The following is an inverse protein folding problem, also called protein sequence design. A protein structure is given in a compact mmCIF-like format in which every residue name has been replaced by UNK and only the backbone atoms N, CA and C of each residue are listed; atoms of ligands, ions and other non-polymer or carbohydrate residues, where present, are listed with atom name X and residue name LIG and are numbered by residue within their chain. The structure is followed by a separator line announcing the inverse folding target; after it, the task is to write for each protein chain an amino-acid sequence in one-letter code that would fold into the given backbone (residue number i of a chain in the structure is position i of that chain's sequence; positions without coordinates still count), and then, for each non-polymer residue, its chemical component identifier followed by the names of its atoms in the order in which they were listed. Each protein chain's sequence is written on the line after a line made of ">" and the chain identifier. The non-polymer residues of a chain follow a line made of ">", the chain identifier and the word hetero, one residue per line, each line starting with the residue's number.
data_IF_539079784586
#
_entry.id   IF_539079784586
#
_cell.length_a   1.000
_cell.length_b   1.000
_cell.length_c   1.000
_cell.angle_alpha   90.00
_cell.angle_beta   90.00
_cell.angle_gamma   90.00
#
_symmetry.space_group_name_H-M   'P 1'
#
loop_
_entity.id
_entity.type
_entity.pdbx_description
1 polymer ?
#
# COMPACT_ATOMS: atom_id res chain seq x y z
N UNK A 1 -5.05 13.92 14.05
CA UNK A 1 -5.89 14.42 14.82
C UNK A 1 -6.31 13.03 14.91
N UNK A 2 -7.32 12.69 15.71
CA UNK A 2 -8.33 11.33 15.92
C UNK A 2 -9.89 11.60 15.44
N UNK A 3 -10.16 10.92 14.98
CA UNK A 3 -11.93 10.87 14.75
C UNK A 3 -12.76 12.07 15.22
N UNK A 4 -13.73 12.87 15.18
CA UNK A 4 -14.01 13.50 15.48
C UNK A 4 -15.71 12.85 16.33
N UNK A 5 -16.32 13.15 16.77
CA UNK A 5 -17.43 13.05 17.72
C UNK A 5 -18.39 12.92 16.56
N UNK A 6 -18.60 12.83 15.53
CA UNK A 6 -19.63 13.37 14.60
C UNK A 6 -19.10 11.62 13.86
N UNK A 7 -17.90 11.57 13.14
CA UNK A 7 -17.25 10.41 12.71
C UNK A 7 -17.29 9.02 14.03
N UNK A 8 -17.03 9.04 14.82
CA UNK A 8 -16.94 7.82 15.81
C UNK A 8 -18.75 7.53 16.28
N UNK A 9 -19.78 8.08 16.24
CA UNK A 9 -21.41 7.76 16.58
C UNK A 9 -21.56 7.33 14.99
N UNK A 10 -21.03 7.89 13.85
CA UNK A 10 -21.57 7.53 12.28
C UNK A 10 -21.20 5.75 12.19
N UNK A 11 -19.52 6.00 13.14
CA UNK A 11 -19.03 4.40 13.11
C UNK A 11 -19.93 2.98 13.53
N UNK A 12 -20.24 3.71 14.68
CA UNK A 12 -20.86 2.92 15.83
C UNK A 12 -22.52 2.36 14.96
N UNK A 13 -22.87 3.62 14.75
CA UNK A 13 -24.29 3.55 13.76
C UNK A 13 -24.42 2.46 13.30
N UNK A 14 -23.17 2.33 12.49
CA UNK A 14 -23.17 1.46 10.75
C UNK A 14 -22.50 -0.11 11.43
N UNK A 15 -21.67 -0.13 12.62
CA UNK A 15 -21.87 -1.46 13.40
C UNK A 15 -23.07 -2.05 13.67
N UNK A 16 -23.75 -0.92 14.32
CA UNK A 16 -25.21 -1.62 14.80
C UNK A 16 -26.24 -1.89 13.92
N UNK A 17 -26.35 -1.10 12.50
CA UNK A 17 -27.26 -1.26 11.66
C UNK A 17 -26.69 -2.96 10.30
N UNK A 18 -25.26 -3.31 10.87
CA UNK A 18 -24.86 -3.95 10.08
C UNK A 18 -24.25 -3.41 8.47
N UNK A 19 -24.15 -2.35 8.36
CA UNK A 19 -24.00 -1.33 7.06
C UNK A 19 -22.13 -0.88 7.17
N UNK A 20 -21.13 -1.29 8.71
CA UNK A 20 -20.11 -1.43 8.22
C UNK A 20 -19.01 -1.86 7.33
N UNK A 21 -18.61 -1.49 6.41
CA UNK A 21 -17.59 -2.49 5.56
C UNK A 21 -15.94 -2.09 5.56
N UNK A 22 -15.24 -3.03 5.45
CA UNK A 22 -13.51 -2.59 5.19
C UNK A 22 -13.20 -1.03 5.39
N UNK A 23 -13.72 -0.18 4.13
CA UNK A 23 -13.23 0.99 3.91
C UNK A 23 -13.62 1.62 5.42
N UNK A 24 -14.54 1.82 5.70
CA UNK A 24 -14.97 2.76 6.86
C UNK A 24 -13.32 2.37 7.94
N UNK A 25 -13.12 1.00 8.19
CA UNK A 25 -11.93 0.82 8.84
C UNK A 25 -10.74 1.40 8.46
N UNK A 26 -10.69 1.16 6.97
CA UNK A 26 -9.39 1.54 6.29
C UNK A 26 -9.55 3.12 6.67
N UNK A 27 -10.54 3.51 6.60
CA UNK A 27 -10.60 5.67 6.48
C UNK A 27 -10.34 5.94 7.88
N UNK A 28 -10.12 4.80 9.32
CA UNK A 28 -10.14 5.00 10.47
C UNK A 28 -8.31 4.81 10.78
N UNK A 29 -7.90 3.96 10.29
CA UNK A 29 -6.85 3.42 9.82
C UNK A 29 -5.55 5.41 9.35
N UNK A 30 -6.02 5.90 8.84
CA UNK A 30 -5.78 7.48 8.18
C UNK A 30 -5.89 8.30 8.33
N UNK A 31 -6.83 8.42 9.57
CA UNK A 31 -7.11 9.85 10.55
C UNK A 31 -7.45 9.39 11.87
N UNK A 32 -6.75 8.44 12.43
CA UNK A 32 -7.65 7.89 13.87
C UNK A 32 -6.37 7.83 14.62
N UNK A 33 -7.04 8.11 15.68
CA UNK A 33 -5.74 7.88 17.26
C UNK A 33 -5.52 6.71 17.86
N UNK A 34 -5.05 6.71 18.91
CA UNK A 34 -5.16 5.53 19.79
C UNK A 34 -6.69 5.26 20.51
N UNK A 35 -7.10 6.66 20.86
CA UNK A 35 -8.25 6.77 21.04
C UNK A 35 -9.42 5.69 20.86
N UNK A 36 -9.43 5.90 19.32
CA UNK A 36 -10.17 5.30 18.16
C UNK A 36 -9.58 3.97 17.96
N UNK A 37 -8.98 3.56 18.47
CA UNK A 37 -8.54 2.32 18.56
C UNK A 37 -9.46 1.26 19.95
N UNK A 38 -9.39 2.06 20.85
CA UNK A 38 -10.79 1.47 22.15
C UNK A 38 -11.54 1.41 21.62
N UNK A 39 -12.46 2.42 21.28
CA UNK A 39 -13.59 1.98 20.28
C UNK A 39 -14.10 1.23 19.30
N UNK A 40 -12.64 0.62 18.53
CA UNK A 40 -12.90 -0.36 17.54
C UNK A 40 -12.89 -1.62 18.37
N UNK A 41 -11.97 -1.81 19.72
CA UNK A 41 -12.25 -3.04 20.34
C UNK A 41 -13.70 -3.15 20.97
N UNK A 42 -13.83 -1.82 21.45
CA UNK A 42 -15.37 -2.10 21.77
C UNK A 42 -16.82 -2.47 20.94
N UNK A 43 -16.07 -2.00 19.47
CA UNK A 43 -17.43 -2.39 18.59
C UNK A 43 -16.86 -3.88 18.38
N UNK A 44 -16.03 -3.86 18.18
CA UNK A 44 -15.93 -5.53 17.84
C UNK A 44 -15.74 -6.80 18.73
N UNK A 45 -15.76 -6.71 20.32
CA UNK A 45 -16.52 -7.23 21.32
C UNK A 45 -17.85 -6.98 21.02
N UNK A 46 -18.70 -6.02 20.66
CA UNK A 46 -19.97 -6.02 21.05
C UNK A 46 -21.02 -6.44 20.18
N UNK A 47 -20.30 -6.57 18.80
CA UNK A 47 -20.75 -7.02 17.75
C UNK A 47 -20.37 -8.29 17.37
N UNK A 48 -19.26 -8.98 18.24
CA UNK A 48 -18.98 -10.21 17.82
C UNK A 48 -18.46 -10.18 16.77
N UNK A 49 -17.73 -9.64 15.99
CA UNK A 49 -16.85 -9.56 14.85
C UNK A 49 -15.46 -11.01 14.76
N UNK A 50 -16.15 -11.54 13.42
CA UNK A 50 -15.45 -12.56 13.40
C UNK A 50 -13.77 -12.44 12.70
N UNK A 51 -12.52 -13.22 13.47
CA UNK A 51 -11.40 -13.13 12.97
C UNK A 51 -11.21 -14.17 11.79
N UNK A 52 -12.08 -15.12 11.69
CA UNK A 52 -11.98 -16.22 10.44
C UNK A 52 -12.85 -15.74 8.71
N UNK A 53 -13.34 -14.97 9.18
CA UNK A 53 -13.91 -14.46 8.10
C UNK A 53 -15.38 -15.40 7.76
N UNK A 54 -15.62 -15.69 8.77
CA UNK A 54 -16.62 -16.74 8.57
C UNK A 54 -17.79 -16.83 9.75
N UNK A 55 -19.11 -16.82 9.58
CA UNK A 55 -20.37 -16.98 10.80
C UNK A 55 -21.02 -18.01 10.52
N UNK A 56 -20.76 -19.04 11.24
CA UNK A 56 -21.20 -20.84 10.54
C UNK A 56 -20.78 -21.18 9.11
N UNK A 57 -21.65 -21.25 8.34
CA UNK A 57 -21.37 -21.33 6.48
C UNK A 57 -21.20 -19.94 5.86
N UNK A 58 -21.74 -19.17 5.93
CA UNK A 58 -21.56 -17.99 5.40
C UNK A 58 -20.49 -16.84 5.88
N UNK A 59 -19.89 -16.60 4.46
CA UNK A 59 -18.72 -15.93 4.47
C UNK A 59 -18.75 -14.46 4.55
N UNK A 60 -18.08 -13.95 5.73
CA UNK A 60 -18.22 -12.82 6.20
C UNK A 60 -16.69 -11.86 5.94
N UNK A 61 -17.10 -10.59 5.69
CA UNK A 61 -15.65 -10.05 5.81
C UNK A 61 -14.98 -10.09 7.19
N UNK A 62 -13.58 -10.40 6.97
CA UNK A 62 -12.85 -10.74 8.89
C UNK A 62 -13.02 -9.25 9.30
N UNK A 63 -13.95 -8.59 9.46
CA UNK A 63 -13.89 -7.55 10.05
C UNK A 63 -12.69 -7.32 12.00
N UNK A 64 -12.99 -8.31 12.28
CA UNK A 64 -12.06 -8.50 13.85
C UNK A 64 -10.78 -8.17 13.35
N UNK A 65 -10.48 -9.10 12.29
CA UNK A 65 -9.05 -8.67 11.55
C UNK A 65 -8.47 -6.96 10.92
N UNK A 66 -9.35 -6.94 10.22
CA UNK A 66 -9.09 -5.38 10.29
C UNK A 66 -9.31 -4.62 11.14
N UNK A 67 -10.09 -4.56 12.11
CA UNK A 67 -10.20 -3.88 13.22
C UNK A 67 -9.21 -4.23 13.86
N UNK A 68 -8.39 -5.11 14.47
CA UNK A 68 -7.56 -5.45 15.19
C UNK A 68 -6.27 -4.78 14.06
N UNK A 69 -6.02 -5.08 13.13
CA UNK A 69 -4.49 -4.28 12.46
C UNK A 69 -4.54 -2.45 12.11
N UNK A 70 -6.17 -2.33 12.20
CA UNK A 70 -6.16 -0.75 12.49
C UNK A 70 -5.83 -0.40 13.70
N UNK A 71 -6.53 -0.87 14.82
CA UNK A 71 -6.03 -0.83 16.46
C UNK A 71 -4.44 -0.93 16.72
N UNK A 72 -3.33 -1.98 16.08
CA UNK A 72 -2.70 -2.26 16.11
C UNK A 72 -1.43 -0.95 15.26
N UNK A 73 -1.95 -0.34 14.30
CA UNK A 73 -1.17 1.29 13.60
C UNK A 73 -1.97 2.18 14.57
N UNK A 74 -2.85 2.32 15.17
CA UNK A 74 -3.02 3.60 15.90
C UNK A 74 -2.78 3.71 17.12
N UNK A 75 -1.98 2.70 17.72
CA UNK A 75 -1.20 2.67 18.71
C UNK A 75 0.13 2.31 18.99
N UNK A 76 0.81 1.51 17.74
CA UNK A 76 1.88 1.01 17.81
C UNK A 76 3.11 1.64 16.81
N UNK A 77 1.72 2.68 16.00
CA UNK A 77 2.17 2.87 14.34
C UNK A 77 2.60 2.04 13.92
N UNK A 78 3.25 2.42 12.31
CA UNK A 78 3.93 1.42 11.44
C UNK A 78 4.75 0.48 12.05
N UNK A 79 5.73 0.69 13.30
CA UNK A 79 6.28 -0.32 13.58
C UNK A 79 5.35 -1.75 14.14
N UNK A 80 4.10 -0.81 14.75
CA UNK A 80 3.00 -2.07 15.87
C UNK A 80 3.12 -2.62 14.29
N UNK A 81 2.43 -2.60 13.11
CA UNK A 81 2.17 -3.60 11.74
C UNK A 81 3.24 -4.31 11.26
N UNK A 82 4.52 -3.48 11.46
CA UNK A 82 5.67 -4.83 11.13
C UNK A 82 6.15 -5.56 12.03
N UNK A 83 5.76 -5.10 13.52
CA UNK A 83 5.74 -6.61 13.99
C UNK A 83 4.42 -7.78 14.14
N UNK A 84 3.50 -7.06 13.85
CA UNK A 84 1.85 -7.90 13.37
C UNK A 84 2.36 -8.89 12.34
N UNK A 85 2.75 -8.39 11.30
CA UNK A 85 2.69 -9.06 10.00
C UNK A 85 3.93 -10.38 10.42
N UNK A 86 4.79 -10.47 11.28
CA UNK A 86 5.56 -11.13 11.50
C UNK A 86 4.57 -12.35 12.12
N UNK A 87 3.45 -12.14 12.72
CA UNK A 87 2.73 -12.60 13.92
C UNK A 87 2.08 -13.81 12.73
N UNK A 88 1.92 -15.32 13.16
CA UNK A 88 0.87 -16.71 12.68
C UNK A 88 -0.21 -15.92 11.73
N UNK A 89 -0.68 -16.66 10.73
CA UNK A 89 -1.81 -16.91 10.38
C UNK A 89 -2.48 -15.38 9.59
N UNK A 90 -1.33 -15.09 8.95
CA UNK A 90 -1.85 -14.47 7.77
C UNK A 90 -2.11 -13.18 8.18
N UNK A 91 -1.43 -12.19 8.81
CA UNK A 91 -1.47 -10.93 9.31
C UNK A 91 -0.96 -9.85 8.07
N UNK A 92 -0.05 -10.49 7.63
CA UNK A 92 0.91 -9.55 6.90
C UNK A 92 -0.04 -9.38 5.63
N UNK A 93 -0.56 -9.72 5.37
CA UNK A 93 -2.25 -9.12 4.46
C UNK A 93 -3.02 -8.33 4.33
N UNK A 94 -3.60 -8.01 5.72
CA UNK A 94 -4.16 -7.20 5.96
C UNK A 94 -3.50 -6.52 6.46
N UNK A 95 -2.44 -6.19 6.77
CA UNK A 95 -1.17 -4.58 7.16
C UNK A 95 -0.61 -4.59 6.12
N UNK A 96 -0.40 -4.93 5.17
CA UNK A 96 -0.11 -4.52 3.47
C UNK A 96 -1.49 -3.68 2.95
N UNK A 97 -2.72 -4.54 3.18
CA UNK A 97 -4.08 -3.55 2.52
C UNK A 97 -4.60 -2.10 3.76
N UNK A 98 -4.05 -2.34 4.76
CA UNK A 98 -3.93 -1.07 5.68
C UNK A 98 -2.88 0.13 5.19
N UNK A 99 -1.71 -0.31 4.77
CA UNK A 99 -0.50 0.73 4.59
C UNK A 99 -1.28 1.20 2.66
N UNK A 100 -1.72 -0.15 2.18
CA UNK A 100 -2.01 0.87 0.78
C UNK A 100 -3.38 2.05 0.94
N UNK A 101 -4.45 1.54 2.06
CA UNK A 101 -5.32 3.11 2.09
C UNK A 101 -4.51 3.98 2.90
N UNK A 102 -3.86 3.63 3.66
CA UNK A 102 -3.01 4.99 4.61
C UNK A 102 -2.09 5.86 3.44
N UNK A 103 -1.26 5.38 2.89
CA UNK A 103 -0.70 6.14 1.93
C UNK A 103 0.23 7.33 2.46
N UNK A 104 1.07 7.11 3.16
CA UNK A 104 2.32 8.15 3.59
C UNK A 104 3.24 7.71 3.26
N UNK A 105 4.59 7.96 3.17
CA UNK A 105 5.95 7.36 3.05
C UNK A 105 6.30 6.78 4.40
N UNK A 106 5.68 6.47 4.91
CA UNK A 106 6.31 5.62 6.17
C UNK A 106 4.94 4.76 5.88
N UNK A 107 4.08 4.87 5.12
CA UNK A 107 3.83 3.03 4.73
C UNK A 107 4.52 2.68 3.52
N UNK A 108 5.16 3.28 2.63
CA UNK A 108 5.70 2.62 1.66
C UNK A 108 7.49 1.61 2.54
N UNK A 109 8.09 2.60 3.50
CA UNK A 109 8.95 1.86 4.25
C UNK A 109 8.01 0.52 5.30
N UNK A 110 7.33 0.81 5.82
CA UNK A 110 6.68 -0.34 6.62
C UNK A 110 6.48 -1.56 5.48
N UNK A 111 5.87 -0.89 4.45
CA UNK A 111 5.93 -2.26 3.28
C UNK A 111 6.84 -3.19 2.84
N UNK A 112 7.77 -2.14 2.81
CA UNK A 112 9.71 -2.94 2.54
C UNK A 112 9.70 -3.60 3.67
N UNK A 113 9.43 -2.94 5.61
CA UNK A 113 10.17 -3.88 6.11
C UNK A 113 9.26 -5.08 6.51
N UNK A 114 7.67 -5.06 6.05
CA UNK A 114 7.23 -6.06 6.34
C UNK A 114 7.66 -7.19 5.75
N UNK A 115 8.37 -7.27 4.54
CA UNK A 115 8.46 -8.46 3.46
C UNK A 115 10.04 -9.03 3.27
N UNK A 116 10.74 -7.56 4.08
CA UNK A 116 12.08 -7.97 4.99
C UNK A 116 13.24 -8.60 3.82
N UNK A 117 13.51 -9.96 3.93
CA UNK A 117 13.95 -10.50 3.16
C UNK A 117 13.72 -11.16 1.94
N UNK A 118 12.83 -10.86 1.44
CA UNK A 118 12.07 -10.79 0.01
C UNK A 118 12.26 -9.27 -0.54
N UNK A 119 12.59 -8.35 -0.10
CA UNK A 119 13.11 -7.36 -0.57
C UNK A 119 14.63 -8.04 -1.29
N UNK A 120 15.68 -8.27 -0.91
CA UNK A 120 16.79 -8.67 -1.10
C UNK A 120 16.89 -9.89 -2.03
N UNK A 121 16.01 -11.30 -1.82
CA UNK A 121 15.56 -12.49 -2.19
C UNK A 121 14.22 -12.79 -3.09
N UNK A 122 13.91 -12.02 -3.86
CA UNK A 122 12.49 -12.48 -4.44
C UNK A 122 12.19 -13.60 -4.30
N UNK A 123 13.22 -14.30 -5.09
CA UNK A 123 12.90 -15.79 -5.35
C UNK A 123 12.71 -16.85 -4.07
N UNK A 124 12.86 -15.96 -2.70
CA UNK A 124 12.60 -16.80 -1.38
C UNK A 124 11.13 -17.13 -1.09
N UNK A 125 10.55 -15.88 -1.91
CA UNK A 125 8.67 -16.14 -1.92
C UNK A 125 8.23 -15.25 -2.49
N UNK A 126 8.29 -16.07 -4.07
CA UNK A 126 7.99 -15.51 -4.97
C UNK A 126 6.41 -14.55 -5.35
N UNK A 127 5.38 -15.39 -4.22
CA UNK A 127 3.86 -15.09 -4.09
C UNK A 127 4.03 -14.09 -3.10
N UNK A 128 5.04 -13.62 -2.16
CA UNK A 128 4.85 -12.33 -1.34
C UNK A 128 6.45 -11.44 -1.90
N UNK A 129 6.59 -11.50 -2.67
CA UNK A 129 7.07 -10.41 -3.49
C UNK A 129 6.04 -10.17 -4.52
N UNK A 130 5.28 -10.50 -5.06
CA UNK A 130 4.40 -10.26 -6.43
C UNK A 130 3.41 -9.25 -5.29
N UNK A 131 2.79 -9.80 -4.20
CA UNK A 131 2.16 -8.79 -3.25
C UNK A 131 2.55 -7.55 -3.04
N UNK A 132 4.03 -7.80 -3.00
CA UNK A 132 4.49 -6.29 -2.19
C UNK A 132 4.53 -5.85 -4.24
N UNK A 133 5.02 -6.09 -4.80
CA UNK A 133 4.83 -5.73 -6.05
C UNK A 133 3.60 -4.58 -6.34
N UNK A 134 2.58 -5.24 -5.95
CA UNK A 134 0.68 -5.06 -6.23
C UNK A 134 0.88 -3.80 -5.23
N UNK A 135 1.30 -3.93 -4.11
CA UNK A 135 1.44 -2.77 -2.89
C UNK A 135 2.05 -1.43 -3.39
N UNK A 136 2.87 -1.73 -3.84
CA UNK A 136 3.92 -0.58 -4.44
C UNK A 136 3.42 0.08 -5.43
N UNK A 137 2.55 -0.77 -6.62
CA UNK A 137 2.20 0.20 -7.62
C UNK A 137 1.23 0.95 -6.90
N UNK A 138 -0.05 0.00 -5.44
CA UNK A 138 -1.04 0.91 -5.16
C UNK A 138 -0.27 2.45 -4.80
N UNK A 139 0.40 2.02 -3.41
CA UNK A 139 0.83 3.12 -3.39
C UNK A 139 1.76 4.59 -4.32
N UNK A 140 2.47 3.45 -5.26
CA UNK A 140 3.36 4.49 -5.40
C UNK A 140 3.12 5.14 -7.44
N UNK A 141 2.40 4.26 -8.52
CA UNK A 141 1.55 4.26 -9.27
C UNK A 141 0.53 5.48 -9.91
N UNK A 142 -0.58 5.82 -8.86
CA UNK A 142 -1.53 6.33 -8.69
C UNK A 142 -1.20 7.95 -8.24
N UNK A 143 -2.67 8.74 -8.56
CA UNK A 143 -2.70 9.92 -8.21
C UNK A 143 -2.79 9.78 -6.47
N UNK A 144 -2.07 10.98 -5.36
CA UNK A 144 -2.18 11.30 -4.27
C UNK A 144 -0.29 10.48 -3.70
N UNK A 145 0.29 9.63 -4.86
CA UNK A 145 1.53 8.83 -3.64
C UNK A 145 2.22 9.77 -2.85
N UNK A 146 2.46 8.92 -2.27
CA UNK A 146 3.33 10.04 -0.59
C UNK A 146 5.04 9.92 -1.17
N UNK A 147 5.64 11.33 -1.01
CA UNK A 147 6.83 12.03 -1.43
C UNK A 147 8.04 11.16 -0.52
N UNK A 148 8.40 10.18 -1.01
CA UNK A 148 9.80 9.09 -0.60
C UNK A 148 11.01 9.67 -1.03
N UNK A 149 11.78 9.11 -0.18
CA UNK A 149 13.39 9.58 -0.35
C UNK A 149 13.74 9.18 -1.40
N UNK A 150 14.64 9.29 -2.33
CA UNK A 150 15.80 8.99 -3.32
C UNK A 150 16.25 7.21 -2.93
N UNK A 151 16.10 7.40 -1.30
CA UNK A 151 16.97 5.76 -0.86
C UNK A 151 15.79 5.15 -1.02
N UNK A 152 14.59 5.34 -1.07
CA UNK A 152 13.37 4.54 -0.42
C UNK A 152 13.27 4.22 -2.03
N UNK A 153 12.89 5.13 -3.10
CA UNK A 153 12.82 4.74 -4.56
C UNK A 153 13.68 3.94 -5.15
N UNK A 154 14.88 3.94 -4.79
CA UNK A 154 16.17 3.00 -5.21
C UNK A 154 16.08 2.09 -4.63
N UNK A 155 15.86 1.63 -3.33
CA UNK A 155 15.61 0.81 -2.88
C UNK A 155 14.05 -0.58 -3.23
N UNK A 156 13.31 0.33 -3.84
CA UNK A 156 12.01 -0.31 -4.39
C UNK A 156 11.92 -0.49 -5.79
N UNK A 157 12.99 0.34 -6.36
CA UNK A 157 13.48 0.16 -7.96
C UNK A 157 14.57 -1.18 -7.71
N UNK A 158 15.38 -1.43 -7.22
CA UNK A 158 16.21 -2.85 -6.99
C UNK A 158 15.53 -4.12 -7.09
N UNK A 159 14.18 -3.75 -5.86
CA UNK A 159 13.47 -5.06 -5.18
C UNK A 159 12.91 -5.30 -7.34
N UNK A 160 12.08 -4.48 -7.67
CA UNK A 160 11.31 -4.62 -8.52
C UNK A 160 11.97 -5.32 -10.13
N UNK A 161 13.39 -4.35 -10.15
CA UNK A 161 14.36 -5.12 -11.21
C UNK A 161 14.83 -6.74 -10.69
N UNK A 162 15.20 -6.79 -9.78
CA UNK A 162 15.50 -8.40 -9.08
C UNK A 162 14.20 -9.33 -9.40
N UNK A 163 13.45 -8.87 -8.97
CA UNK A 163 11.59 -9.38 -9.13
C UNK A 163 11.15 -10.00 -10.63
N UNK A 164 11.94 -8.72 -11.73
CA UNK A 164 11.42 -9.07 -13.06
C UNK A 164 12.81 -9.93 -13.54
N UNK A 165 13.52 -10.06 -12.67
CA UNK A 165 14.73 -11.04 -13.29
C UNK A 165 14.14 -12.74 -13.34
N UNK A 166 13.29 -13.07 -12.44
CA UNK A 166 12.68 -13.98 -12.20
C UNK A 166 11.77 -14.79 -13.49
N UNK A 167 11.75 -15.86 -13.88
CA UNK A 167 10.59 -16.75 -13.95
C UNK A 167 9.15 -16.37 -13.48
N UNK A 168 8.19 -15.35 -13.86
CA UNK A 168 6.96 -15.09 -13.78
C UNK A 168 5.66 -14.96 -14.67
N UNK A 169 4.50 -15.67 -14.13
CA UNK A 169 3.57 -15.25 -14.79
C UNK A 169 3.09 -14.25 -15.61
N UNK A 170 2.34 -13.49 -16.72
CA UNK A 170 2.10 -12.49 -17.18
C UNK A 170 1.79 -11.35 -16.41
N UNK A 171 0.38 -11.91 -15.34
CA UNK A 171 -0.38 -11.30 -14.52
C UNK A 171 0.84 -10.75 -13.53
N UNK A 172 1.88 -11.34 -12.97
CA UNK A 172 2.80 -11.21 -11.86
C UNK A 172 3.84 -10.32 -12.48
N UNK A 173 4.28 -10.31 -13.75
CA UNK A 173 5.03 -9.61 -14.41
C UNK A 173 4.55 -8.32 -14.52
N UNK A 174 3.36 -8.13 -14.97
CA UNK A 174 2.04 -6.58 -14.95
C UNK A 174 2.15 -5.99 -13.80
N UNK A 175 2.01 -6.60 -12.77
CA UNK A 175 2.46 -5.98 -11.24
C UNK A 175 3.53 -5.04 -11.67
N UNK A 176 4.67 -6.25 -11.51
CA UNK A 176 6.00 -5.53 -11.13
C UNK A 176 6.27 -4.58 -12.07
N UNK A 177 5.88 -4.38 -13.70
CA UNK A 177 5.84 -3.42 -14.56
C UNK A 177 5.14 -2.12 -14.18
N UNK A 178 3.76 -2.27 -13.34
CA UNK A 178 2.91 -1.50 -13.25
C UNK A 178 3.39 -0.37 -11.92
N UNK A 179 4.01 -1.47 -10.95
CA UNK A 179 4.74 -0.51 -10.17
C UNK A 179 6.26 -0.16 -10.58
N UNK A 180 7.03 -0.07 -11.57
CA UNK A 180 8.05 0.48 -11.40
C UNK A 180 8.00 2.06 -12.17
N UNK A 181 6.66 2.57 -12.63
CA UNK A 181 5.60 3.42 -13.19
C UNK A 181 5.89 4.48 -12.30
N UNK A 182 5.85 4.04 -10.73
CA UNK A 182 6.20 5.06 -9.76
C UNK A 182 7.31 5.23 -9.45
N UNK A 183 8.52 4.47 -10.04
CA UNK A 183 9.81 4.64 -9.18
C UNK A 183 10.61 4.49 -10.05
N UNK A 184 10.47 4.36 -11.37
CA UNK A 184 11.75 3.78 -12.28
C UNK A 184 12.70 4.96 -12.74
N UNK A 185 13.84 4.44 -13.24
CA UNK A 185 14.74 5.31 -13.58
C UNK A 185 15.60 4.63 -15.30
N UNK A 186 16.76 5.24 -15.76
CA UNK A 186 16.73 5.16 -17.31
C UNK A 186 16.96 3.14 -17.25
N UNK A 187 17.80 3.13 -16.04
CA UNK A 187 17.74 1.30 -15.96
C UNK A 187 16.49 0.90 -16.47
N UNK A 188 15.21 1.09 -15.31
CA UNK A 188 14.20 0.37 -15.45
C UNK A 188 13.25 0.29 -16.79
N UNK A 189 13.86 1.46 -17.44
CA UNK A 189 13.34 1.42 -19.14
C UNK A 189 14.27 0.29 -19.83
N UNK A 190 15.65 -0.13 -19.95
CA UNK A 190 16.04 -1.28 -20.19
C UNK A 190 15.37 -2.23 -20.00
N UNK A 191 15.38 -2.67 -18.25
CA UNK A 191 14.69 -3.83 -18.12
C UNK A 191 13.16 -3.82 -18.48
N UNK A 192 11.88 -3.06 -18.54
CA UNK A 192 11.24 -2.95 -19.50
C UNK A 192 10.84 -3.29 -20.75
N UNK A 193 12.55 -2.89 -21.61
CA UNK A 193 12.34 -3.27 -22.93
C UNK A 193 12.73 -4.75 -23.34
N UNK A 194 13.26 -5.77 -21.91
CA UNK A 194 13.78 -7.01 -22.09
C UNK A 194 12.54 -7.95 -21.28
N UNK A 195 11.35 -7.26 -21.00
CA UNK A 195 10.64 -8.54 -20.85
C UNK A 195 9.28 -9.10 -22.12
N UNK A 196 9.26 -10.42 -21.91
CA UNK A 196 8.17 -10.39 -23.10
C UNK A 196 6.83 -9.89 -22.98
N UNK A 197 6.74 -9.36 -24.42
CA UNK A 197 5.26 -8.31 -24.53
C UNK A 197 4.01 -9.30 -23.73
N UNK A 198 3.41 -8.29 -23.31
CA UNK A 198 2.21 -8.52 -22.83
C UNK A 198 1.63 -8.37 -23.94
N UNK A 199 -0.11 -9.44 -23.38
CA UNK A 199 -0.85 -10.39 -24.85
C UNK A 199 -2.51 -9.61 -24.11
N UNK A 200 -3.68 -9.61 -24.54
CA UNK A 200 -5.02 -9.27 -24.35
C UNK A 200 -5.11 -8.30 -23.24
N UNK A 201 -6.07 -8.00 -22.04
CA UNK A 201 -6.07 -6.96 -21.33
C UNK A 201 -5.06 -6.33 -20.55
N UNK A 202 -3.61 -6.68 -21.02
CA UNK A 202 -2.12 -6.24 -20.59
C UNK A 202 -1.57 -5.65 -21.91
N UNK A 203 -1.85 -5.81 -23.22
CA UNK A 203 -1.65 -5.89 -24.56
C UNK A 203 -0.74 -3.97 -24.65
N UNK A 204 0.43 -4.00 -24.46
CA UNK A 204 1.17 -2.44 -24.95
C UNK A 204 1.51 -1.96 -23.56
N UNK A 205 1.56 -2.85 -22.12
CA UNK A 205 1.73 -2.42 -20.72
C UNK A 205 3.07 -2.16 -20.83
N UNK A 206 3.87 -2.87 -21.35
CA UNK A 206 5.34 -2.27 -21.58
C UNK A 206 5.90 -0.71 -21.98
N UNK A 207 4.80 -0.15 -22.83
CA UNK A 207 5.22 0.91 -23.68
C UNK A 207 4.34 2.23 -22.78
N UNK A 208 3.42 1.88 -22.12
CA UNK A 208 2.83 2.58 -21.55
C UNK A 208 3.64 2.86 -20.15
N UNK A 209 4.32 1.54 -19.62
CA UNK A 209 5.14 1.87 -18.06
C UNK A 209 5.98 2.72 -18.46
N UNK A 210 6.94 2.41 -20.15
CA UNK A 210 8.12 2.99 -20.06
C UNK A 210 7.82 4.42 -20.62
N UNK A 211 6.93 4.71 -21.43
CA UNK A 211 6.06 6.30 -21.47
C UNK A 211 6.12 7.13 -19.86
N UNK A 212 5.47 6.63 -19.40
CA UNK A 212 5.42 6.74 -17.59
C UNK A 212 6.45 7.50 -17.05
N UNK A 213 7.75 6.18 -16.99
CA UNK A 213 8.81 6.50 -16.65
C UNK A 213 9.43 7.76 -17.36
N UNK A 214 9.72 8.21 -18.85
CA UNK A 214 10.36 9.17 -19.61
C UNK A 214 9.70 10.11 -18.96
N UNK A 215 7.86 9.96 -18.69
CA UNK A 215 7.47 11.58 -18.51
C UNK A 215 8.04 12.23 -17.19
N UNK A 216 8.21 10.83 -16.01
CA UNK A 216 8.66 11.21 -14.70
C UNK A 216 10.18 11.62 -14.64
N UNK A 217 11.43 11.17 -15.64
CA UNK A 217 12.26 11.43 -15.72
C UNK A 217 12.44 12.98 -16.16
N UNK A 218 11.25 13.32 -17.21
CA UNK A 218 11.76 14.75 -17.43
C UNK A 218 11.27 15.77 -16.67
N UNK A 219 10.44 15.31 -15.84
CA UNK A 219 9.73 16.21 -14.87
C UNK A 219 10.84 16.82 -13.47
N UNK A 220 11.13 15.71 -13.39
CA UNK A 220 12.61 15.48 -12.21
C UNK A 220 13.81 16.12 -13.04
N UNK A 221 13.71 16.16 -14.28
CA UNK A 221 14.94 17.08 -15.01
C UNK A 221 14.50 18.58 -15.41
N UNK A 222 13.39 18.87 -14.79
CA UNK A 222 13.43 20.48 -15.34
C UNK A 222 13.49 21.18 -13.82
N UNK A 223 14.57 22.24 -13.76
CA UNK A 223 14.79 23.24 -13.01
C UNK A 223 13.56 23.56 -12.60
N UNK A 224 13.39 23.61 -11.05
CA UNK A 224 12.15 24.44 -10.26
C UNK A 224 12.18 25.84 -10.88
N UNK A 225 10.84 26.76 -11.11
CA UNK A 225 10.50 27.51 -11.98
C UNK A 225 11.10 28.62 -10.28
N UNK A 226 11.87 30.04 -10.76
CA UNK A 226 12.07 30.74 -9.14
C UNK A 226 10.20 31.08 -8.90
N UNK A 227 10.24 31.18 -8.03
CA UNK A 227 8.70 32.12 -7.23
C UNK A 227 9.41 33.45 -7.57
N UNK A 228 8.63 33.96 -8.32
CA UNK A 228 8.35 35.39 -8.27
C UNK A 228 8.33 36.10 -6.97
N UNK A 229 9.22 36.67 -6.17
CA UNK A 229 9.54 37.78 -5.34
C UNK A 229 8.12 38.16 -4.95
N UNK A 230 7.27 38.47 -3.74
CA UNK A 230 5.73 39.49 -3.72
C UNK A 230 6.38 40.38 -3.85
N UNK A 231 5.93 41.55 -5.13
CA UNK A 231 5.90 42.55 -5.14
C UNK A 231 6.14 43.34 -4.28
N UNK A 232 7.08 44.69 -3.93
CA UNK A 232 6.82 45.03 -2.78
C UNK A 232 5.44 46.53 -2.82
N UNK A 233 4.56 46.15 -2.39
CA UNK A 233 3.36 46.90 -2.09
C UNK A 233 3.67 48.65 -1.62
N UNK A 234 3.22 49.15 -2.81
CA UNK A 234 3.22 50.72 -2.91
C UNK A 234 2.02 51.35 -1.82
#
# INVERSE_FOLDING_TARGET
>A
MGLTAAQRRTLSRKAADNSLEVEHLLKVAAIGDAADAALLRTLKGEHGWSDSGREGRQLVVPFGRWADTVCRLLEGGYAGLVRMAGEAGGADEFCIGVLEEVRTPESVSALLAIVGPVVERPASDVRLAVRLADGLNHLLSFKGRPAITPAVEQQVREFLHRLLALELTEVQRASAVCALRGVGDAGSLSVVAGVPPFRGSWAGLEQSAAKQIRQRLRRAAKPAEPVAAPDPAT
#
